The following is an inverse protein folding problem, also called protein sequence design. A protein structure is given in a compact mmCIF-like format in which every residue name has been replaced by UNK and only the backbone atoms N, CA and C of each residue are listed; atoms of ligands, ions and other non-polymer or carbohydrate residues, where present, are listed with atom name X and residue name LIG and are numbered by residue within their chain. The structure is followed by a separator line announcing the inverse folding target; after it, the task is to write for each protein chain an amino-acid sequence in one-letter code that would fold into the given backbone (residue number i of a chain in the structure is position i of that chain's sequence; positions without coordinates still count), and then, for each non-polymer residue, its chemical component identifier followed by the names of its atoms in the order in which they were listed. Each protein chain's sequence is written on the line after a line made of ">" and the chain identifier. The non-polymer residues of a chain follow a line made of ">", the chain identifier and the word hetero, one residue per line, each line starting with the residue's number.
data_IF_777145486061
#
_entry.id   IF_777145486061
#
_cell.length_a   1.000
_cell.length_b   1.000
_cell.length_c   1.000
_cell.angle_alpha   90.00
_cell.angle_beta   90.00
_cell.angle_gamma   90.00
#
_symmetry.space_group_name_H-M   'P 1'
#
loop_
_entity.id
_entity.type
_entity.pdbx_description
1 polymer ?
#
# COMPACT_ATOMS: atom_id res chain seq x y z
N UNK A 1 14.51 -11.39 1.24
CA UNK A 1 13.21 -10.76 0.92
C UNK A 1 13.43 -10.06 -0.21
N UNK A 2 14.32 -9.02 -0.58
CA UNK A 2 13.68 -7.96 -1.48
C UNK A 2 14.69 -8.22 -3.26
N UNK A 3 15.64 -9.08 -2.98
CA UNK A 3 16.17 -8.97 -4.11
C UNK A 3 15.42 -9.80 -5.78
N UNK A 4 13.97 -10.09 -5.53
CA UNK A 4 13.53 -10.35 -6.75
C UNK A 4 12.65 -9.50 -7.00
N UNK A 5 12.17 -8.99 -6.34
CA UNK A 5 11.45 -7.41 -6.27
C UNK A 5 11.98 -6.91 -6.96
N UNK A 6 13.06 -6.02 -6.26
CA UNK A 6 13.78 -5.15 -6.49
C UNK A 6 14.24 -5.10 -8.32
N UNK A 7 14.80 -6.77 -8.94
CA UNK A 7 15.20 -7.20 -10.32
C UNK A 7 13.98 -6.97 -10.78
N UNK A 8 12.72 -7.62 -10.36
CA UNK A 8 11.49 -6.81 -11.43
C UNK A 8 11.29 -6.05 -11.51
N UNK A 9 11.25 -4.64 -10.42
CA UNK A 9 11.07 -3.47 -10.14
C UNK A 9 11.98 -2.99 -11.45
N UNK A 10 13.36 -3.22 -11.72
CA UNK A 10 14.37 -2.45 -12.35
C UNK A 10 13.86 -2.96 -13.67
N UNK A 11 13.75 -4.14 -13.76
CA UNK A 11 13.30 -4.76 -15.38
C UNK A 11 11.77 -3.82 -16.26
N UNK A 12 11.00 -3.13 -14.87
CA UNK A 12 9.95 -2.78 -15.42
C UNK A 12 10.05 -1.22 -15.57
N UNK A 13 11.06 -0.35 -14.80
CA UNK A 13 11.66 0.80 -14.98
C UNK A 13 12.26 0.94 -15.95
N UNK A 14 13.34 -0.20 -16.66
CA UNK A 14 14.17 0.30 -17.82
C UNK A 14 13.03 -0.12 -18.78
N UNK A 15 12.16 -0.70 -18.99
CA UNK A 15 11.08 -0.85 -19.81
C UNK A 15 9.90 0.49 -20.67
N UNK A 16 9.65 0.86 -18.99
CA UNK A 16 8.52 1.83 -19.05
C UNK A 16 9.97 3.43 -19.63
N UNK A 17 10.89 3.54 -19.33
CA UNK A 17 11.97 4.34 -19.57
C UNK A 17 12.16 4.45 -21.19
N UNK A 18 11.82 3.26 -21.77
CA UNK A 18 12.55 2.51 -22.80
C UNK A 18 10.93 3.50 -23.85
N UNK A 19 9.95 3.23 -23.21
CA UNK A 19 8.41 3.04 -23.52
C UNK A 19 8.23 4.90 -23.73
N UNK A 20 8.66 5.68 -22.71
CA UNK A 20 8.37 6.72 -22.48
C UNK A 20 9.70 7.45 -23.56
N UNK A 21 10.63 6.97 -23.97
CA UNK A 21 11.58 7.64 -24.39
C UNK A 21 12.46 8.79 -23.73
N UNK A 22 12.79 8.50 -22.38
CA UNK A 22 13.18 9.06 -21.27
C UNK A 22 14.80 9.38 -21.75
N UNK A 23 15.52 10.34 -21.99
CA UNK A 23 16.66 10.30 -22.25
C UNK A 23 17.72 10.44 -21.17
N UNK A 24 17.28 10.53 -20.27
CA UNK A 24 18.06 10.40 -18.66
C UNK A 24 17.57 8.52 -18.54
N UNK A 25 19.02 7.80 -18.04
CA UNK A 25 18.93 6.93 -17.47
C UNK A 25 17.91 6.53 -16.26
N UNK A 26 17.65 5.33 -15.94
CA UNK A 26 16.59 4.84 -14.39
C UNK A 26 17.70 5.39 -13.52
N UNK A 27 16.48 6.48 -12.97
CA UNK A 27 17.10 6.60 -11.48
C UNK A 27 17.12 5.78 -10.30
N UNK A 28 16.94 5.37 -8.77
CA UNK A 28 16.76 4.91 -7.90
C UNK A 28 15.12 4.72 -8.12
N UNK A 29 14.91 6.31 -7.79
CA UNK A 29 12.89 6.40 -7.30
C UNK A 29 12.59 5.63 -8.37
N UNK A 30 13.06 5.41 -9.84
CA UNK A 30 11.87 4.95 -10.76
C UNK A 30 11.75 3.37 -10.51
N UNK A 31 12.87 3.10 -9.95
CA UNK A 31 13.08 1.70 -9.34
C UNK A 31 11.71 1.27 -8.44
N UNK A 32 12.29 2.09 -7.35
CA UNK A 32 10.79 2.12 -5.77
C UNK A 32 9.51 2.46 -6.58
N UNK A 33 9.46 3.50 -7.70
CA UNK A 33 8.15 3.73 -7.86
C UNK A 33 7.18 2.35 -8.64
N UNK A 34 8.17 1.48 -8.81
CA UNK A 34 8.03 0.16 -10.14
C UNK A 34 6.89 -0.96 -8.58
N UNK A 35 7.76 -0.65 -7.44
CA UNK A 35 7.25 -1.81 -6.68
C UNK A 35 5.39 -1.91 -6.21
N UNK A 36 4.93 -3.27 -6.52
CA UNK A 36 3.57 -3.10 -6.30
C UNK A 36 3.43 -2.87 -4.17
N UNK A 37 2.07 -2.98 -4.26
CA UNK A 37 1.62 -2.78 -2.76
C UNK A 37 1.78 -4.14 -2.23
N UNK A 38 1.67 -5.17 -3.29
CA UNK A 38 2.46 -6.60 -2.29
C UNK A 38 3.92 -6.82 -1.75
N UNK A 39 5.03 -5.85 -2.61
CA UNK A 39 6.03 -5.76 -1.74
C UNK A 39 6.13 -4.33 -0.80
N UNK A 40 5.17 -3.68 -1.26
CA UNK A 40 5.31 -2.79 0.22
C UNK A 40 4.65 -3.86 1.72
N UNK A 41 4.02 -4.94 1.56
CA UNK A 41 3.48 -5.83 2.74
C UNK A 41 4.28 -6.64 3.02
N UNK A 42 5.02 -7.13 1.97
CA UNK A 42 6.31 -7.69 2.60
C UNK A 42 7.55 -6.87 3.29
N UNK A 43 7.63 -5.65 2.57
CA UNK A 43 8.63 -4.79 3.28
C UNK A 43 8.40 -4.46 5.07
N UNK A 44 6.80 -4.69 5.06
CA UNK A 44 6.55 -4.30 6.44
C UNK A 44 5.95 -5.64 7.18
N UNK A 45 6.70 -6.61 6.78
CA UNK A 45 6.53 -8.15 7.76
C UNK A 45 5.48 -8.88 7.84
N UNK A 46 4.42 -8.15 6.90
CA UNK A 46 2.50 -9.03 7.27
C UNK A 46 2.66 -9.74 6.04
N UNK A 47 2.74 -9.50 5.11
CA UNK A 47 2.23 -11.11 3.90
C UNK A 47 3.52 -12.30 4.13
N UNK A 48 4.65 -11.62 4.53
CA UNK A 48 5.62 -12.93 5.22
C UNK A 48 6.43 -12.98 6.28
N UNK A 49 6.01 -14.41 7.24
CA UNK A 49 5.84 -13.47 8.46
C UNK A 49 7.24 -14.21 8.46
N UNK A 50 8.16 -14.81 8.01
CA UNK A 50 9.25 -15.05 8.26
C UNK A 50 10.46 -14.04 8.03
N UNK A 51 10.05 -13.01 7.55
CA UNK A 51 10.58 -11.88 7.27
C UNK A 51 10.70 -10.62 8.28
N UNK A 52 9.34 -10.89 9.42
CA UNK A 52 9.18 -10.16 10.32
C UNK A 52 10.16 -9.14 11.36
N UNK A 53 11.41 -10.34 11.07
CA UNK A 53 12.71 -9.89 11.91
C UNK A 53 13.43 -8.61 11.17
N UNK A 54 13.57 -8.87 9.79
CA UNK A 54 14.11 -7.85 9.50
C UNK A 54 13.37 -6.92 9.05
N UNK A 55 11.77 -6.76 8.63
CA UNK A 55 11.18 -5.60 8.51
C UNK A 55 11.35 -4.90 9.91
N UNK A 56 11.38 -5.66 11.21
CA UNK A 56 11.63 -4.50 12.01
C UNK A 56 12.90 -3.82 12.37
N UNK A 57 14.11 -4.43 11.53
CA UNK A 57 15.16 -3.75 11.77
C UNK A 57 15.04 -2.53 10.57
N UNK A 58 14.80 -2.82 9.49
CA UNK A 58 14.34 -1.65 8.49
C UNK A 58 13.15 -1.06 8.56
N UNK A 59 12.47 -0.63 9.07
CA UNK A 59 11.51 0.13 9.96
C UNK A 59 12.40 0.49 11.08
N UNK A 60 13.57 0.37 11.98
CA UNK A 60 14.19 1.34 12.88
C UNK A 60 14.85 1.94 12.34
N UNK A 61 15.74 1.35 10.81
CA UNK A 61 16.82 1.85 10.63
C UNK A 61 16.07 3.05 9.41
N UNK A 62 15.24 2.99 8.70
CA UNK A 62 14.25 4.49 7.53
C UNK A 62 13.63 3.73 7.46
N UNK A 63 12.52 2.67 7.50
CA UNK A 63 11.30 2.41 6.51
C UNK A 63 10.25 3.36 7.19
N UNK A 64 10.44 3.70 8.83
CA UNK A 64 9.50 4.41 9.37
C UNK A 64 8.92 6.04 8.45
N UNK A 65 10.66 6.37 7.90
CA UNK A 65 10.43 7.82 7.07
C UNK A 65 9.24 8.00 5.84
N UNK A 66 9.09 6.90 5.49
CA UNK A 66 8.00 6.86 4.50
C UNK A 66 6.81 7.09 5.04
N UNK A 67 6.79 7.08 6.50
CA UNK A 67 5.27 7.31 7.18
C UNK A 67 5.74 8.62 8.32
N UNK A 68 6.21 9.84 8.06
CA UNK A 68 6.35 10.73 8.88
C UNK A 68 5.34 11.01 10.40
N UNK A 69 3.85 10.72 9.59
CA UNK A 69 3.27 10.97 10.69
C UNK A 69 2.41 9.05 11.50
N UNK A 70 3.75 8.40 11.34
CA UNK A 70 3.22 7.51 12.40
C UNK A 70 4.71 7.09 13.65
N UNK A 71 4.57 6.97 14.32
CA UNK A 71 5.38 6.51 15.55
C UNK A 71 6.55 5.23 14.69
N UNK A 72 7.73 5.76 15.41
CA UNK A 72 9.06 4.65 14.62
C UNK A 72 9.26 3.63 15.62
N UNK A 73 8.10 3.09 16.22
CA UNK A 73 8.04 2.50 16.90
C UNK A 73 7.40 0.78 16.46
N UNK A 74 7.77 -0.44 16.64
CA UNK A 74 6.96 -1.67 15.94
C UNK A 74 6.30 -2.16 15.73
N UNK A 75 4.93 -1.56 16.53
CA UNK A 75 3.71 -1.22 16.93
C UNK A 75 2.88 -0.80 15.52
N UNK A 76 3.42 -0.04 15.42
CA UNK A 76 3.21 1.58 14.07
C UNK A 76 3.67 0.58 13.14
N UNK A 77 4.74 -0.11 12.94
CA UNK A 77 5.03 -0.95 11.83
C UNK A 77 4.02 -1.97 11.25
N UNK A 78 3.53 -2.87 12.40
CA UNK A 78 2.76 -3.76 12.56
C UNK A 78 1.22 -3.43 11.70
N UNK A 79 0.88 -2.29 12.78
CA UNK A 79 -0.75 -1.66 12.23
C UNK A 79 -0.66 -1.23 10.72
N UNK A 80 0.69 -0.63 10.28
CA UNK A 80 0.29 0.11 8.78
C UNK A 80 0.26 -1.36 8.34
N UNK A 81 1.60 -2.09 8.13
CA UNK A 81 1.29 -3.58 7.84
C UNK A 81 0.47 -4.27 7.32
N UNK A 82 -0.64 -4.32 8.69
CA UNK A 82 -1.97 -4.95 8.02
C UNK A 82 -3.06 -4.77 7.74
N UNK A 83 -2.49 -2.98 7.83
CA UNK A 83 -3.65 -2.14 6.92
C UNK A 83 -3.19 -2.11 5.32
N UNK A 84 -2.33 -2.47 4.99
CA UNK A 84 -1.63 -2.89 3.16
C UNK A 84 -1.58 -3.60 3.35
N UNK A 85 -1.36 -4.99 3.84
CA UNK A 85 -2.06 -6.62 3.51
C UNK A 85 -3.17 -6.61 3.36
N UNK A 86 -4.30 -5.78 4.09
CA UNK A 86 -5.67 -6.03 3.72
C UNK A 86 -6.05 -5.44 2.58
N UNK A 87 -5.44 -4.58 2.41
CA UNK A 87 -5.82 -3.08 1.37
C UNK A 87 -5.23 -4.22 -0.02
N UNK A 88 -3.68 -4.98 0.03
CA UNK A 88 -3.39 -5.49 -1.11
C UNK A 88 -4.04 -6.50 -1.60
N UNK A 89 -4.78 -7.49 -0.41
CA UNK A 89 -5.78 -8.71 -0.60
C UNK A 89 -7.33 -7.96 -1.39
N UNK A 90 -7.57 -7.28 -0.85
CA UNK A 90 -8.44 -6.36 -1.33
C UNK A 90 -9.09 -5.77 -2.72
N UNK A 91 -7.30 -5.08 -3.47
CA UNK A 91 -7.24 -5.07 -4.84
C UNK A 91 -7.03 -6.19 -5.59
N UNK A 92 -6.09 -6.95 -5.39
CA UNK A 92 -6.39 -8.84 -5.65
C UNK A 92 -7.71 -8.93 -6.24
N UNK A 93 -8.58 -8.60 -5.04
CA UNK A 93 -9.76 -9.97 -5.23
C UNK A 93 -10.73 -8.60 -6.12
N UNK A 94 -10.51 -7.52 -6.18
CA UNK A 94 -10.98 -6.94 -7.46
C UNK A 94 -10.85 -6.91 -8.86
N UNK A 95 -8.85 -7.24 -8.49
CA UNK A 95 -8.58 -7.80 -9.40
C UNK A 95 -9.07 -8.56 -10.88
N UNK A 96 -9.32 -10.00 -9.68
CA UNK A 96 -9.64 -11.00 -9.77
C UNK A 96 -11.38 -11.67 -10.50
N UNK A 97 -11.82 -10.33 -10.11
CA UNK A 97 -13.48 -10.24 -10.30
C UNK A 97 -14.25 -10.58 -9.28
N UNK A 98 -13.59 -11.29 -8.15
CA UNK A 98 -14.14 -11.92 -6.64
C UNK A 98 -15.41 -10.93 -6.48
N UNK A 99 -16.60 -12.13 -5.55
CA UNK A 99 -16.99 -11.75 -5.22
C UNK A 99 -17.00 -10.30 -4.07
N UNK A 100 -17.65 -9.60 -3.73
CA UNK A 100 -17.40 -8.42 -2.88
C UNK A 100 -18.17 -7.95 -2.00
N UNK A 101 -19.41 -8.96 -1.99
CA UNK A 101 -20.85 -8.67 -0.88
C UNK A 101 -20.09 -8.73 0.35
N UNK A 102 -19.72 -9.80 0.86
CA UNK A 102 -19.05 -9.57 2.25
C UNK A 102 -18.00 -8.46 2.66
N UNK A 103 -17.38 -7.88 1.75
CA UNK A 103 -16.43 -7.17 2.42
C UNK A 103 -16.87 -5.92 3.09
N UNK A 104 -16.20 -5.50 4.32
CA UNK A 104 -16.37 -4.48 5.49
C UNK A 104 -15.54 -3.52 4.43
N UNK A 105 -16.66 -2.77 3.49
CA UNK A 105 -16.44 -1.70 2.69
C UNK A 105 -15.67 -0.17 3.67
N UNK A 106 -16.44 -0.23 4.75
CA UNK A 106 -16.03 0.59 5.80
C UNK A 106 -14.54 0.97 6.29
N UNK A 107 -14.44 -0.46 6.73
CA UNK A 107 -13.07 -0.88 7.44
C UNK A 107 -12.13 -0.64 6.76
N UNK A 108 -11.96 -1.04 5.15
CA UNK A 108 -10.90 -0.68 3.97
C UNK A 108 -11.20 0.85 3.68
N UNK A 109 -12.01 1.49 3.50
CA UNK A 109 -12.46 2.77 3.23
C UNK A 109 -11.08 2.64 4.52
N UNK A 110 -11.42 3.15 5.61
CA UNK A 110 -10.71 3.91 6.90
C UNK A 110 -9.26 2.98 7.03
N UNK A 111 -8.46 2.07 6.67
CA UNK A 111 -7.82 1.48 6.48
C UNK A 111 -6.56 2.06 5.13
N UNK A 112 -7.38 2.20 4.44
CA UNK A 112 -6.75 3.61 3.20
C UNK A 112 -6.18 4.53 3.85
N UNK A 113 -7.94 5.43 4.51
CA UNK A 113 -6.96 6.73 4.65
C UNK A 113 -6.24 6.70 6.64
N UNK A 114 -5.81 5.58 6.78
CA UNK A 114 -5.43 6.08 7.55
C UNK A 114 -3.81 5.48 7.25
N UNK A 115 -3.31 4.74 6.57
CA UNK A 115 -2.33 4.47 5.84
C UNK A 115 -1.59 6.12 5.03
N UNK A 116 -2.66 6.27 4.30
CA UNK A 116 -2.34 7.66 3.39
C UNK A 116 -2.36 8.91 4.65
N UNK A 117 -2.99 9.37 5.61
CA UNK A 117 -2.87 9.76 7.03
C UNK A 117 -1.33 9.93 7.46
N UNK A 118 -0.75 8.48 7.84
CA UNK A 118 0.60 8.13 8.07
C UNK A 118 2.02 8.92 7.11
N UNK A 119 1.18 9.01 5.81
CA UNK A 119 2.49 9.46 4.62
C UNK A 119 2.36 11.19 5.08
N UNK A 120 1.32 11.40 4.70
CA UNK A 120 0.86 13.02 4.85
C UNK A 120 -1.09 13.49 4.97
N UNK A 121 -0.27 14.36 5.72
CA UNK A 121 -1.99 14.29 6.57
C UNK A 121 -3.36 15.25 5.26
N UNK A 122 -2.61 15.62 4.33
CA UNK A 122 -3.28 16.01 3.29
C UNK A 122 -3.84 14.78 2.36
N UNK A 123 -3.10 13.88 2.39
CA UNK A 123 -3.66 12.89 1.29
C UNK A 123 -5.22 12.21 1.42
N UNK A 124 -5.40 11.84 2.63
CA UNK A 124 -6.67 11.62 3.01
C UNK A 124 -8.12 12.54 2.39
N UNK A 125 -7.61 14.08 2.08
CA UNK A 125 -8.60 14.60 1.69
C UNK A 125 -8.50 15.01 0.75
N UNK A 126 -7.22 14.89 -0.30
CA UNK A 126 -7.22 14.78 -1.75
C UNK A 126 -7.96 13.99 -2.20
N UNK A 127 -7.73 12.24 -1.49
CA UNK A 127 -8.64 11.12 -2.30
C UNK A 127 -9.75 11.06 -2.46
N UNK A 128 -10.50 11.54 -0.79
CA UNK A 128 -11.58 11.99 -0.98
C UNK A 128 -12.56 12.78 -1.61
N UNK A 129 -11.65 13.78 -2.27
CA UNK A 129 -12.59 14.83 -2.97
C UNK A 129 -13.33 14.31 -4.31
N UNK A 130 -14.43 14.82 -3.90
CA UNK A 130 -15.77 13.82 -4.88
C UNK A 130 -15.74 12.21 -4.44
N UNK A 131 -15.20 11.36 -3.67
CA UNK A 131 -15.73 10.21 -3.67
C UNK A 131 -16.83 9.82 -3.06
N UNK A 132 -17.84 9.11 -3.93
CA UNK A 132 -19.19 8.86 -3.59
C UNK A 132 -19.21 7.80 -2.15
N UNK A 133 -17.46 6.90 -1.74
CA UNK A 133 -18.06 5.44 -1.19
C UNK A 133 -18.52 5.92 -0.03
N UNK A 134 -18.74 6.74 0.99
CA UNK A 134 -19.27 7.55 1.93
C UNK A 134 -20.72 7.34 1.77
N UNK A 135 -21.05 8.02 0.52
CA UNK A 135 -22.28 7.97 0.47
C UNK A 135 -23.06 6.75 -0.05
N UNK A 136 -22.61 5.79 -0.84
CA UNK A 136 -23.12 4.73 -1.34
C UNK A 136 -23.08 3.52 -0.27
N UNK A 137 -21.87 3.75 0.61
CA UNK A 137 -22.04 2.51 1.75
C UNK A 137 -23.07 3.55 3.20
N UNK A 138 -23.52 4.51 2.84
CA UNK A 138 -24.57 4.91 3.99
C UNK A 138 -25.76 4.46 3.67
N UNK A 139 -25.95 4.57 2.33
CA UNK A 139 -27.36 4.05 0.83
C UNK A 139 -27.47 2.60 0.55
N UNK A 140 -26.99 2.03 1.90
CA UNK A 140 -26.44 0.91 1.11
C UNK A 140 -27.73 -0.24 1.72
N UNK A 141 -28.81 -0.64 0.64
CA UNK A 141 -29.54 -1.21 1.29
C UNK A 141 -29.40 -2.76 2.27
N UNK A 142 -28.35 -3.48 2.26
CA UNK A 142 -28.29 -4.24 2.86
C UNK A 142 -28.35 -4.22 4.84
N UNK A 143 -28.28 -2.55 5.04
CA UNK A 143 -28.41 -2.46 6.30
C UNK A 143 -29.56 -2.38 7.19
N UNK A 144 -30.43 -2.61 5.84
CA UNK A 144 -31.71 -2.58 6.11
C UNK A 144 -32.41 -3.63 6.32
N UNK A 145 -31.89 -5.22 6.33
CA UNK A 145 -31.81 -6.28 6.16
C UNK A 145 -31.55 -7.04 7.38
#
# INVERSE_FOLDING_TARGET
>A
MMSTPLRQARKRALRESKRRGLRTGVSHDDILAQLTMGNWSNLLGEALPVHKSNAKVLWKVGLHRAFPNASSDDQSRKDIGRKVERLTRLRNRVAHQENLLKTNVRSRLHDMLSVLSAIDASYPEWVMKGSQVRKIVREDPRRQW
#
